data_IF_743602978708
#
_entry.id   IF_743602978708
#
_cell.length_a   1.000
_cell.length_b   1.000
_cell.length_c   1.000
_cell.angle_alpha   90.00
_cell.angle_beta   90.00
_cell.angle_gamma   90.00
#
_symmetry.space_group_name_H-M   'P 1'
#
loop_
_entity.id
_entity.type
_entity.pdbx_description
1 polymer ?
#
# COMPACT_ATOMS: atom_id res chain seq x y z
N UNK A 1 -62.49 25.65 -29.30
CA UNK A 1 -61.45 25.07 -30.02
C UNK A 1 -60.61 24.22 -28.50
N UNK A 2 -60.77 23.74 -27.91
CA UNK A 2 -60.32 22.96 -26.94
C UNK A 2 -59.67 21.77 -27.04
N UNK A 3 -58.05 21.72 -26.82
CA UNK A 3 -57.18 20.78 -27.22
C UNK A 3 -57.18 19.63 -26.19
N UNK A 4 -58.01 18.40 -26.47
CA UNK A 4 -58.15 17.20 -26.05
C UNK A 4 -57.25 16.50 -26.20
N UNK A 5 -55.92 16.69 -25.06
CA UNK A 5 -54.77 15.61 -24.03
C UNK A 5 -55.40 14.62 -23.53
N UNK A 6 -55.65 13.15 -24.73
CA UNK A 6 -56.15 12.10 -23.65
C UNK A 6 -55.24 11.48 -22.93
N UNK A 7 -55.61 11.25 -20.75
CA UNK A 7 -54.86 10.87 -20.66
C UNK A 7 -54.95 9.56 -20.44
N UNK A 8 -53.60 8.61 -20.50
CA UNK A 8 -54.17 7.20 -20.60
C UNK A 8 -54.03 6.96 -19.16
N UNK A 9 -55.07 5.92 -18.55
CA UNK A 9 -55.07 5.59 -16.89
C UNK A 9 -55.68 4.29 -17.34
N UNK A 10 -55.03 3.23 -16.57
CA UNK A 10 -55.34 2.25 -16.44
C UNK A 10 -56.51 2.46 -14.52
N UNK A 11 -56.98 2.44 -14.53
CA UNK A 11 -57.91 2.90 -13.31
C UNK A 11 -58.62 1.75 -12.54
N UNK A 12 -57.56 1.54 -11.74
CA UNK A 12 -57.99 0.15 -10.41
C UNK A 12 -59.13 1.21 -9.91
N UNK A 13 -60.28 0.38 -9.58
CA UNK A 13 -61.28 0.44 -8.26
C UNK A 13 -61.20 0.30 -7.20
N UNK A 14 -60.30 0.60 -5.72
CA UNK A 14 -60.65 -0.74 -5.07
C UNK A 14 -62.05 -0.52 -4.49
N UNK A 15 -62.23 -1.81 -4.15
CA UNK A 15 -63.88 -1.68 -3.41
C UNK A 15 -63.68 -2.45 -2.15
N UNK A 16 -63.69 -2.50 -0.97
CA UNK A 16 -63.49 -3.67 0.33
C UNK A 16 -65.00 -3.95 0.33
N UNK A 17 -65.16 -5.55 0.15
CA UNK A 17 -66.13 -5.95 1.06
C UNK A 17 -65.92 -7.16 2.17
N UNK A 18 -65.90 -6.54 3.01
CA UNK A 18 -65.74 -7.52 4.57
C UNK A 18 -67.37 -7.74 4.64
N UNK A 19 -67.93 -9.56 4.51
CA UNK A 19 -69.08 -9.62 5.47
C UNK A 19 -68.51 -10.03 6.79
N UNK A 20 -68.75 -9.23 7.90
CA UNK A 20 -68.77 -9.55 9.11
C UNK A 20 -70.06 -10.85 9.56
N UNK A 21 -69.49 -12.19 9.33
CA UNK A 21 -70.40 -12.69 10.80
C UNK A 21 -69.62 -13.42 12.15
N UNK A 22 -69.73 -12.53 13.01
CA UNK A 22 -69.87 -13.44 14.37
C UNK A 22 -68.59 -13.95 14.70
N UNK A 23 -67.97 -13.65 15.74
CA UNK A 23 -67.18 -14.33 16.64
C UNK A 23 -67.18 -15.84 16.87
N UNK A 24 -67.31 -16.96 16.25
CA UNK A 24 -67.01 -18.14 17.16
C UNK A 24 -65.43 -18.89 16.19
N UNK A 25 -64.82 -19.52 16.95
CA UNK A 25 -63.73 -20.25 16.52
C UNK A 25 -63.39 -20.45 15.23
N UNK A 26 -63.28 -19.82 14.01
CA UNK A 26 -62.96 -20.01 12.72
C UNK A 26 -62.44 -19.28 12.17
N UNK A 27 -61.36 -20.25 11.52
CA UNK A 27 -60.27 -19.81 10.81
C UNK A 27 -60.58 -18.73 10.07
N UNK A 28 -59.68 -17.55 10.58
CA UNK A 28 -59.97 -16.15 9.47
C UNK A 28 -59.67 -16.11 8.38
N UNK A 29 -61.06 -15.21 7.26
CA UNK A 29 -61.02 -16.04 6.39
C UNK A 29 -60.27 -15.24 5.50
N UNK A 30 -59.47 -15.89 4.79
CA UNK A 30 -58.60 -14.55 3.31
C UNK A 30 -58.71 -13.48 3.22
N UNK A 31 -58.25 -12.78 3.99
CA UNK A 31 -58.48 -11.52 3.36
C UNK A 31 -58.12 -11.41 1.62
N UNK A 32 -59.43 -10.78 0.87
CA UNK A 32 -59.37 -10.58 -0.54
C UNK A 32 -59.82 -8.92 -0.65
N UNK A 33 -58.78 -8.92 -1.66
CA UNK A 33 -59.13 -7.76 -2.20
C UNK A 33 -59.29 -7.63 -3.88
N UNK A 34 -60.36 -7.22 -4.47
CA UNK A 34 -60.93 -7.08 -5.60
C UNK A 34 -60.19 -6.29 -6.50
N UNK A 35 -59.50 -6.42 -7.72
CA UNK A 35 -58.71 -5.80 -8.36
C UNK A 35 -59.45 -6.16 -9.89
N UNK A 36 -59.57 -4.33 -10.17
CA UNK A 36 -60.25 -4.46 -11.75
C UNK A 36 -59.00 -3.83 -12.27
N UNK A 37 -58.77 -4.29 -13.50
CA UNK A 37 -57.85 -3.34 -15.19
C UNK A 37 -58.78 -3.63 -15.61
N UNK A 38 -59.17 -2.05 -16.38
CA UNK A 38 -59.72 -1.50 -17.61
C UNK A 38 -58.48 -1.30 -18.64
N UNK A 39 -58.45 -1.99 -19.81
CA UNK A 39 -57.09 -1.60 -20.78
C UNK A 39 -57.84 -1.02 -21.89
N UNK A 40 -57.66 0.39 -21.89
CA UNK A 40 -58.52 0.97 -23.27
C UNK A 40 -57.20 1.10 -23.83
N UNK A 41 -56.93 0.10 -25.06
CA UNK A 41 -56.20 -0.61 -25.71
C UNK A 41 -56.69 -0.78 -27.54
N UNK A 42 -56.86 -0.37 -28.67
CA UNK A 42 -57.27 -0.96 -30.00
C UNK A 42 -56.27 -2.21 -30.23
N UNK A 43 -55.52 -2.39 -29.67
CA UNK A 43 -54.49 -3.94 -29.92
C UNK A 43 -53.88 -4.16 -28.98
N UNK A 44 -53.91 -5.08 -27.96
CA UNK A 44 -52.96 -5.48 -27.06
C UNK A 44 -52.65 -7.54 -27.49
N UNK A 45 -51.38 -6.81 -28.12
CA UNK A 45 -50.88 -8.54 -28.52
C UNK A 45 -50.49 -9.44 -27.57
N UNK A 46 -50.12 -8.84 -26.45
CA UNK A 46 -49.31 -9.09 -25.73
C UNK A 46 -48.86 -8.84 -23.86
N UNK A 47 -49.96 -9.51 -23.22
CA UNK A 47 -49.95 -8.78 -21.64
C UNK A 47 -49.71 -10.41 -20.89
N UNK A 48 -49.02 -9.62 -19.64
CA UNK A 48 -48.04 -10.24 -18.53
C UNK A 48 -49.01 -9.41 -16.95
N UNK A 49 -49.58 -10.33 -16.79
CA UNK A 49 -49.91 -9.52 -15.05
C UNK A 49 -49.67 -10.67 -13.80
N UNK A 50 -48.68 -9.76 -12.90
CA UNK A 50 -47.62 -10.91 -11.93
C UNK A 50 -48.09 -10.03 -10.85
N UNK A 51 -48.14 -11.34 -9.36
CA UNK A 51 -48.06 -10.97 -8.32
C UNK A 51 -46.66 -11.52 -7.73
N UNK A 52 -46.41 -10.71 -6.15
CA UNK A 52 -45.80 -11.16 -5.57
C UNK A 52 -46.10 -11.40 -3.99
N UNK A 53 -46.24 -12.22 -2.95
CA UNK A 53 -46.56 -12.32 -1.63
C UNK A 53 -48.26 -12.58 -2.20
N UNK A 54 -48.92 -13.00 -2.59
CA UNK A 54 -50.49 -13.63 -2.48
C UNK A 54 -50.65 -13.74 -3.89
N UNK A 55 -52.12 -14.66 -3.89
CA UNK A 55 -52.53 -15.42 -5.07
C UNK A 55 -53.60 -14.73 -5.57
N UNK A 56 -54.20 -14.56 -7.06
CA UNK A 56 -55.04 -14.34 -7.67
C UNK A 56 -56.40 -15.45 -7.62
N UNK A 57 -57.38 -15.11 -7.91
CA UNK A 57 -58.36 -15.64 -7.66
C UNK A 57 -59.17 -14.90 -8.68
N UNK A 58 -59.14 -15.71 -10.43
CA UNK A 58 -59.37 -14.64 -11.20
C UNK A 58 -61.11 -15.00 -11.77
N UNK A 59 -62.09 -13.63 -11.43
CA UNK A 59 -63.65 -13.91 -11.10
C UNK A 59 -64.37 -13.80 -12.78
N UNK A 60 -63.11 -13.41 -13.44
CA UNK A 60 -64.38 -12.90 -15.01
C UNK A 60 -63.02 -12.37 -15.88
N UNK A 61 -63.14 -12.75 -16.95
CA UNK A 61 -62.51 -11.86 -18.41
C UNK A 61 -63.39 -11.39 -19.62
N UNK A 62 -62.92 -10.56 -19.92
CA UNK A 62 -64.19 -9.86 -21.21
C UNK A 62 -63.26 -9.30 -22.11
N UNK A 63 -63.43 -9.71 -23.29
CA UNK A 63 -62.40 -9.44 -24.28
C UNK A 63 -60.88 -10.26 -24.71
N UNK A 64 -60.59 -10.72 -24.05
CA UNK A 64 -59.18 -12.03 -23.93
C UNK A 64 -59.64 -12.47 -25.38
N UNK A 65 -58.34 -12.65 -26.46
CA UNK A 65 -58.50 -13.77 -27.01
C UNK A 65 -57.85 -15.38 -26.44
N UNK A 66 -56.38 -14.68 -25.92
CA UNK A 66 -56.24 -16.07 -25.30
C UNK A 66 -55.66 -15.53 -23.87
N UNK A 67 -55.24 -16.86 -22.95
CA UNK A 67 -54.91 -16.34 -21.71
C UNK A 67 -54.47 -17.94 -20.93
N UNK A 68 -53.51 -17.81 -20.03
CA UNK A 68 -52.58 -18.54 -19.38
C UNK A 68 -52.15 -18.35 -17.96
N UNK A 69 -52.79 -19.05 -16.93
CA UNK A 69 -51.95 -18.55 -15.81
C UNK A 69 -51.03 -20.01 -15.66
N UNK A 70 -49.91 -19.06 -14.80
CA UNK A 70 -48.98 -20.11 -14.24
C UNK A 70 -48.40 -19.65 -12.94
N UNK A 71 -48.20 -20.73 -11.80
CA UNK A 71 -47.37 -20.59 -10.75
C UNK A 71 -46.44 -20.35 -10.67
N UNK A 72 -45.44 -19.98 -10.42
CA UNK A 72 -43.59 -20.03 -10.35
C UNK A 72 -43.20 -20.78 -9.44
N UNK A 73 -43.85 -19.73 -8.01
CA UNK A 73 -43.70 -20.37 -6.54
C UNK A 73 -44.71 -20.12 -5.51
N UNK A 74 -44.58 -20.56 -4.34
CA UNK A 74 -45.95 -20.18 -3.38
C UNK A 74 -45.84 -18.73 -3.32
N UNK A 75 -44.87 -17.93 -3.60
CA UNK A 75 -45.00 -16.55 -3.60
C UNK A 75 -45.35 -15.96 -4.70
N UNK A 76 -45.34 -16.33 -5.93
CA UNK A 76 -45.30 -15.69 -7.47
C UNK A 76 -46.52 -16.28 -8.41
N UNK A 77 -47.27 -15.33 -8.95
CA UNK A 77 -48.77 -15.99 -9.44
C UNK A 77 -48.06 -15.22 -10.78
N UNK A 78 -47.91 -15.52 -12.08
CA UNK A 78 -48.22 -14.66 -13.63
C UNK A 78 -49.08 -15.16 -14.15
N UNK A 79 -50.02 -14.03 -15.19
CA UNK A 79 -50.89 -14.47 -16.19
C UNK A 79 -50.84 -14.01 -17.30
N UNK A 80 -49.87 -14.74 -18.14
CA UNK A 80 -50.18 -13.92 -19.85
C UNK A 80 -51.59 -13.93 -20.76
N UNK A 81 -51.81 -13.54 -21.04
CA UNK A 81 -52.90 -12.85 -22.24
C UNK A 81 -52.66 -11.91 -22.73
N UNK A 82 -53.45 -12.17 -24.31
CA UNK A 82 -53.66 -11.47 -25.43
C UNK A 82 -54.92 -10.66 -25.68
N UNK A 83 -55.21 -9.80 -26.31
CA UNK A 83 -55.98 -9.45 -26.96
C UNK A 83 -56.48 -8.53 -27.65
N UNK A 84 -57.54 -8.77 -28.98
CA UNK A 84 -57.96 -8.05 -30.03
C UNK A 84 -58.39 -6.44 -29.52
N UNK A 85 -59.04 -6.53 -28.41
CA UNK A 85 -60.10 -5.23 -28.24
C UNK A 85 -59.36 -4.80 -27.01
N UNK A 86 -60.30 -3.76 -25.97
CA UNK A 86 -59.98 -3.15 -24.91
C UNK A 86 -60.26 -3.91 -24.25
N UNK A 87 -59.95 -5.00 -23.16
CA UNK A 87 -60.26 -6.23 -22.28
C UNK A 87 -60.65 -5.43 -21.07
N UNK A 88 -61.27 -5.93 -20.15
CA UNK A 88 -61.47 -5.48 -18.83
C UNK A 88 -61.00 -7.65 -18.00
N UNK A 89 -60.48 -7.38 -17.00
CA UNK A 89 -59.88 -8.32 -16.23
C UNK A 89 -60.27 -8.05 -14.55
N UNK A 90 -61.25 -8.65 -13.94
CA UNK A 90 -61.63 -8.81 -12.87
C UNK A 90 -60.77 -10.39 -12.14
N UNK A 91 -60.02 -10.05 -11.31
CA UNK A 91 -59.32 -10.81 -10.08
C UNK A 91 -59.37 -9.96 -8.87
N UNK A 92 -59.76 -11.49 -8.08
CA UNK A 92 -59.75 -11.07 -6.19
C UNK A 92 -57.98 -11.72 -6.11
N UNK A 93 -57.24 -10.48 -5.67
CA UNK A 93 -56.08 -10.89 -4.96
C UNK A 93 -56.28 -11.35 -4.12
N UNK A 94 -55.45 -12.49 -2.91
CA UNK A 94 -55.82 -13.15 -2.08
C UNK A 94 -54.46 -12.56 -1.18
N UNK A 95 -54.30 -12.26 -0.04
CA UNK A 95 -53.12 -11.44 0.81
C UNK A 95 -52.67 -12.88 1.46
N UNK A 96 -51.12 -13.29 1.40
CA UNK A 96 -50.99 -14.64 2.43
C UNK A 96 -50.70 -14.09 3.45
N UNK A 97 -50.04 -12.91 3.91
CA UNK A 97 -49.62 -12.48 5.08
C UNK A 97 -49.83 -11.62 5.28
N UNK A 98 -51.12 -11.18 6.31
CA UNK A 98 -51.52 -9.85 7.15
C UNK A 98 -51.92 -9.90 8.36
N UNK A 99 -51.90 -8.85 8.53
CA UNK A 99 -52.50 -8.48 10.19
C UNK A 99 -53.33 -7.43 10.38
N UNK A 100 -54.69 -8.50 11.37
CA UNK A 100 -55.62 -7.20 11.43
C UNK A 100 -55.15 -6.25 12.95
N UNK A 101 -54.95 -5.08 12.66
CA UNK A 101 -54.82 -4.19 13.53
C UNK A 101 -56.09 -4.06 15.10
N UNK A 102 -55.88 -3.49 15.99
CA UNK A 102 -56.87 -3.14 16.90
C UNK A 102 -58.07 -2.59 16.09
N UNK A 103 -57.86 -1.87 15.17
CA UNK A 103 -58.84 -0.75 14.62
C UNK A 103 -59.83 -1.23 13.56
N UNK A 104 -59.07 -2.62 13.42
CA UNK A 104 -59.86 -3.65 12.27
C UNK A 104 -59.58 -2.99 10.86
N UNK A 105 -58.18 -2.56 10.83
CA UNK A 105 -57.78 -2.17 9.76
C UNK A 105 -56.93 -3.18 9.15
N UNK A 106 -56.73 -3.35 7.98
CA UNK A 106 -55.77 -4.48 7.28
C UNK A 106 -54.81 -4.14 6.73
N UNK A 107 -53.64 -4.89 7.06
CA UNK A 107 -51.73 -4.13 6.84
C UNK A 107 -51.58 -5.64 6.32
N UNK A 108 -51.41 -5.43 4.82
CA UNK A 108 -50.40 -6.49 3.94
C UNK A 108 -48.85 -6.07 4.33
N UNK A 109 -48.27 -7.16 4.02
CA UNK A 109 -46.47 -6.80 4.27
C UNK A 109 -45.97 -5.99 3.03
N UNK A 110 -44.85 -5.20 3.50
CA UNK A 110 -44.61 -3.62 2.67
C UNK A 110 -44.08 -4.92 0.91
N UNK A 111 -44.46 -5.64 0.63
CA UNK A 111 -43.36 -6.26 0.07
C UNK A 111 -44.49 -6.97 -1.23
N UNK A 112 -45.80 -6.93 -1.18
CA UNK A 112 -46.69 -7.26 -1.48
C UNK A 112 -47.12 -6.07 -2.84
N UNK A 113 -47.09 -6.74 -4.15
CA UNK A 113 -46.94 -6.03 -5.52
C UNK A 113 -47.75 -6.56 -6.27
N UNK A 114 -48.49 -5.77 -7.24
CA UNK A 114 -48.98 -6.29 -8.48
C UNK A 114 -48.86 -5.77 -9.82
N UNK A 115 -48.41 -5.95 -10.47
CA UNK A 115 -47.45 -5.40 -11.76
C UNK A 115 -48.46 -5.78 -13.07
N UNK A 116 -48.71 -5.19 -13.99
CA UNK A 116 -49.36 -5.91 -15.58
C UNK A 116 -48.22 -5.11 -16.31
N UNK A 117 -47.55 -5.99 -17.04
CA UNK A 117 -47.26 -5.38 -17.90
C UNK A 117 -47.97 -5.78 -19.72
N UNK A 118 -47.86 -4.78 -20.49
CA UNK A 118 -48.51 -4.81 -21.93
C UNK A 118 -47.66 -4.60 -22.95
N UNK A 119 -46.98 -5.22 -23.93
CA UNK A 119 -46.62 -4.91 -25.22
C UNK A 119 -47.34 -5.10 -26.56
N UNK A 120 -47.55 -4.26 -27.75
CA UNK A 120 -48.32 -4.30 -28.74
C UNK A 120 -47.13 -4.21 -29.93
N UNK A 121 -45.78 -4.61 -29.42
CA UNK A 121 -44.62 -4.94 -30.93
C UNK A 121 -44.24 -3.47 -30.65
N UNK A 122 -44.89 -2.34 -30.45
CA UNK A 122 -43.70 -1.16 -30.85
C UNK A 122 -43.90 -0.34 -29.28
N UNK A 123 -44.60 -0.62 -28.20
CA UNK A 123 -44.64 0.22 -27.03
C UNK A 123 -44.63 -0.85 -25.98
N UNK A 124 -43.80 -0.55 -24.67
CA UNK A 124 -44.35 -1.20 -24.07
C UNK A 124 -45.02 -0.35 -22.40
N UNK A 125 -46.18 -1.36 -21.96
CA UNK A 125 -47.08 0.03 -21.08
C UNK A 125 -47.06 -1.15 -19.46
N UNK A 126 -46.68 -0.19 -18.41
CA UNK A 126 -46.56 -0.69 -17.59
C UNK A 126 -47.45 0.44 -16.57
N UNK A 127 -48.08 -0.48 -15.66
CA UNK A 127 -49.21 -0.57 -14.40
C UNK A 127 -48.54 -1.23 -13.21
N UNK A 128 -48.25 -0.14 -12.56
CA UNK A 128 -47.70 -0.80 -11.26
C UNK A 128 -48.69 -0.56 -9.90
N UNK A 129 -49.29 -1.18 -9.43
CA UNK A 129 -50.77 -1.49 -8.55
C UNK A 129 -49.71 -2.17 -6.99
N UNK A 130 -49.30 -1.21 -6.14
CA UNK A 130 -48.66 -1.97 -4.52
C UNK A 130 -49.72 -2.12 -3.55
N UNK A 131 -49.78 -3.12 -3.15
CA UNK A 131 -51.17 -4.07 -2.36
C UNK A 131 -50.46 -3.65 -0.68
N UNK A 132 -49.44 -2.42 -0.36
CA UNK A 132 -49.52 -2.15 0.57
C UNK A 132 -48.75 -0.91 1.40
N UNK A 133 -48.95 -0.10 1.41
CA UNK A 133 -48.88 1.76 2.02
C UNK A 133 -47.35 2.08 1.25
N UNK A 134 -47.76 2.94 0.29
CA UNK A 134 -46.60 3.71 0.14
C UNK A 134 -45.81 3.45 -1.41
N UNK A 135 -46.73 4.43 -2.24
CA UNK A 135 -45.95 5.00 -3.45
C UNK A 135 -44.52 6.00 -2.78
N UNK A 136 -43.68 5.52 -3.26
CA UNK A 136 -42.43 6.13 -2.61
C UNK A 136 -41.04 5.04 -2.65
N UNK A 137 -40.09 4.70 -2.99
CA UNK A 137 -39.09 4.37 -3.27
C UNK A 137 -38.92 3.01 -3.67
N UNK A 138 -39.13 2.49 -4.71
CA UNK A 138 -38.21 0.74 -5.03
C UNK A 138 -36.96 1.61 -5.38
N UNK A 139 -35.89 1.46 -4.90
CA UNK A 139 -34.36 2.03 -5.30
C UNK A 139 -33.81 1.13 -6.74
N UNK A 140 -34.78 1.12 -7.56
CA UNK A 140 -34.35 1.18 -9.33
C UNK A 140 -32.51 1.79 -9.85
N UNK A 141 -32.27 0.78 -9.54
CA UNK A 141 -31.04 0.39 -10.41
C UNK A 141 -30.81 1.20 -11.26
N UNK A 142 -30.26 2.50 -12.00
CA UNK A 142 -30.26 3.11 -13.15
C UNK A 142 -28.79 2.86 -13.92
N UNK A 143 -28.74 3.01 -14.96
CA UNK A 143 -27.43 3.30 -15.45
C UNK A 143 -26.29 2.92 -15.51
N UNK A 144 -26.44 4.67 -13.73
CA UNK A 144 -25.46 5.20 -13.48
C UNK A 144 -24.96 4.39 -11.82
N UNK A 145 -26.16 3.39 -11.82
CA UNK A 145 -25.97 2.97 -10.48
C UNK A 145 -24.60 2.15 -10.21
N UNK A 146 -23.98 2.44 -9.00
CA UNK A 146 -22.86 1.73 -8.59
C UNK A 146 -22.30 2.38 -9.44
N UNK A 147 -21.74 3.74 -9.89
CA UNK A 147 -20.81 4.05 -10.56
C UNK A 147 -20.44 3.47 -12.17
N UNK A 148 -21.37 2.17 -12.05
CA UNK A 148 -20.91 1.75 -13.44
C UNK A 148 -19.82 0.80 -13.09
N UNK A 149 -19.57 0.54 -11.99
CA UNK A 149 -17.99 0.14 -11.34
C UNK A 149 -18.45 -1.67 -10.62
N UNK A 150 -19.86 -1.81 -10.38
CA UNK A 150 -20.73 -3.05 -9.44
C UNK A 150 -21.95 -3.43 -10.32
N UNK A 151 -22.44 -4.21 -9.57
CA UNK A 151 -23.90 -4.98 -9.66
C UNK A 151 -24.26 -4.16 -8.82
N UNK A 152 -25.53 -3.87 -9.18
CA UNK A 152 -26.38 -2.85 -8.27
C UNK A 152 -27.48 -4.24 -7.96
N UNK A 153 -28.40 -4.19 -6.83
CA UNK A 153 -29.11 -4.76 -6.23
C UNK A 153 -30.33 -4.33 -6.27
N UNK A 154 -31.32 -4.59 -7.19
CA UNK A 154 -33.12 -3.85 -7.65
C UNK A 154 -33.54 -4.13 -6.23
N UNK A 155 -33.55 -4.93 -5.53
CA UNK A 155 -34.69 -5.04 -4.22
C UNK A 155 -34.27 -3.90 -2.85
N UNK A 156 -33.06 -3.53 -2.43
CA UNK A 156 -32.16 -2.60 -1.73
C UNK A 156 -31.25 -1.72 -2.12
N UNK A 157 -30.80 -1.32 -3.46
CA UNK A 157 -29.97 -0.45 -4.15
C UNK A 157 -28.76 -0.88 -3.63
N UNK A 158 -28.20 -1.56 -3.02
CA UNK A 158 -26.72 -2.20 -2.61
C UNK A 158 -26.15 -2.11 -3.70
N UNK A 159 -24.70 -1.51 -3.30
CA UNK A 159 -24.08 -2.30 -4.58
C UNK A 159 -22.89 -3.39 -4.43
N UNK A 160 -22.64 -4.55 -4.76
CA UNK A 160 -21.46 -4.99 -5.14
C UNK A 160 -20.32 -4.54 -5.97
N UNK A 161 -19.13 -4.04 -6.04
CA UNK A 161 -18.54 -3.63 -6.51
C UNK A 161 -17.29 -4.54 -6.99
N UNK A 162 -16.86 -4.18 -8.35
CA UNK A 162 -15.92 -4.67 -8.46
C UNK A 162 -14.36 -4.67 -8.23
N UNK A 163 -13.78 -6.13 -8.30
CA UNK A 163 -12.35 -5.48 -7.91
C UNK A 163 -11.74 -4.34 -8.95
N UNK A 164 -10.55 -3.57 -8.67
CA UNK A 164 -10.45 -3.12 -7.43
C UNK A 164 -11.64 -1.90 -6.57
N UNK A 165 -12.89 -1.95 -6.76
CA UNK A 165 -13.44 -0.74 -6.70
C UNK A 165 -14.32 -1.19 -5.25
N UNK A 166 -14.39 0.14 -4.64
CA UNK A 166 -15.26 0.00 -3.22
C UNK A 166 -16.03 1.08 -2.67
N UNK A 167 -16.69 1.21 -1.19
CA UNK A 167 -17.49 2.29 -1.48
C UNK A 167 -18.93 1.52 -1.51
N UNK A 168 -19.70 2.85 -0.89
CA UNK A 168 -21.40 2.48 -0.83
C UNK A 168 -21.87 2.58 -2.98
N UNK A 169 -21.12 3.06 -3.29
CA UNK A 169 -21.77 3.23 -4.70
C UNK A 169 -20.59 3.27 -5.93
N UNK A 170 -19.47 2.14 -5.79
CA UNK A 170 -18.48 1.81 -5.95
C UNK A 170 -17.30 2.48 -6.28
N UNK A 171 -17.35 4.05 -5.94
CA UNK A 171 -16.85 5.54 -6.12
C UNK A 171 -15.49 5.40 -5.70
N UNK A 172 -14.61 4.56 -4.92
CA UNK A 172 -13.36 4.48 -4.39
C UNK A 172 -13.04 3.35 -5.51
N UNK A 173 -11.54 3.31 -5.28
CA UNK A 173 -10.61 2.55 -5.81
C UNK A 173 -9.44 2.22 -4.88
N UNK A 174 -8.98 1.15 -4.53
CA UNK A 174 -8.34 0.27 -3.72
C UNK A 174 -6.83 0.53 -4.72
N UNK A 175 -5.98 1.35 -3.83
CA UNK A 175 -4.17 1.19 -4.40
C UNK A 175 -3.83 0.27 -4.45
N UNK A 176 -3.91 -1.28 -3.90
CA UNK A 176 -3.56 -2.38 -3.38
C UNK A 176 -3.12 -1.61 -2.14
N UNK A 177 -1.17 -1.76 -2.35
CA UNK A 177 -0.42 -1.71 -1.09
C UNK A 177 0.48 -0.54 -1.44
N UNK A 178 0.88 0.52 -0.87
CA UNK A 178 1.20 1.43 -1.18
C UNK A 178 2.88 1.17 -0.10
N UNK A 179 3.73 1.15 -0.20
CA UNK A 179 5.11 0.93 0.35
C UNK A 179 6.01 2.45 0.75
N UNK A 180 6.22 2.36 1.64
CA UNK A 180 7.63 3.28 2.26
C UNK A 180 6.98 4.21 2.63
N UNK A 181 5.54 4.06 3.29
CA UNK A 181 4.80 5.15 3.81
C UNK A 181 3.79 6.15 2.93
N UNK A 182 3.84 5.81 1.46
CA UNK A 182 3.25 6.07 0.63
C UNK A 182 1.40 6.33 0.92
N UNK A 183 0.72 7.20 0.28
CA UNK A 183 -0.78 7.72 0.67
C UNK A 183 -1.39 7.38 -0.44
N UNK A 184 -2.10 6.75 0.01
CA UNK A 184 -3.45 6.35 -1.61
C UNK A 184 -4.00 7.56 -1.94
N UNK A 185 -4.73 7.54 -2.89
CA UNK A 185 -5.64 8.61 -3.14
C UNK A 185 -6.77 7.91 -3.76
N UNK A 186 -7.53 7.38 -2.86
CA UNK A 186 -9.05 6.12 -2.88
C UNK A 186 -9.52 6.50 -4.25
N UNK A 187 -9.40 8.03 -4.85
CA UNK A 187 -10.23 8.46 -5.90
C UNK A 187 -9.98 8.28 -7.08
N UNK A 188 -8.94 7.82 -7.21
CA UNK A 188 -7.51 8.08 -8.84
C UNK A 188 -7.44 6.60 -8.54
N UNK A 189 -7.10 5.76 -7.39
CA UNK A 189 -6.30 4.44 -7.28
C UNK A 189 -4.85 4.99 -7.56
N UNK A 190 -4.05 5.67 -6.72
CA UNK A 190 -2.88 6.40 -7.11
C UNK A 190 -1.84 6.33 -6.00
N UNK A 191 -0.86 5.93 -5.53
CA UNK A 191 -0.18 5.84 -4.56
C UNK A 191 0.78 7.06 -4.83
N UNK A 192 1.08 8.33 -3.86
CA UNK A 192 1.79 9.07 -3.92
C UNK A 192 2.73 9.10 -3.12
N UNK A 193 4.19 9.22 -3.36
CA UNK A 193 5.09 8.58 -2.75
C UNK A 193 5.76 10.39 -1.62
N UNK A 194 5.51 10.10 -0.89
CA UNK A 194 5.70 11.25 0.61
C UNK A 194 7.46 11.43 0.85
N UNK A 195 7.34 10.68 2.00
CA UNK A 195 8.33 10.99 2.99
C UNK A 195 9.85 10.25 2.72
N UNK A 196 9.69 9.64 2.33
CA UNK A 196 10.97 8.65 1.78
C UNK A 196 11.33 9.07 0.13
N UNK A 197 12.38 9.48 -0.23
CA UNK A 197 12.70 9.41 -1.84
C UNK A 197 12.57 7.67 -2.42
N UNK A 198 11.09 7.58 -2.36
CA UNK A 198 10.53 6.41 -3.21
C UNK A 198 10.04 6.41 -4.82
N UNK A 199 10.07 5.83 -5.53
CA UNK A 199 9.41 5.56 -6.95
C UNK A 199 8.78 4.48 -7.34
N UNK A 200 8.22 4.14 -8.42
CA UNK A 200 7.41 3.01 -8.85
C UNK A 200 5.81 3.23 -9.30
N UNK A 201 5.00 2.56 -9.36
CA UNK A 201 3.67 3.32 -9.48
C UNK A 201 2.73 2.75 -7.82
N UNK A 202 3.88 2.02 -6.77
CA UNK A 202 3.26 1.60 -5.36
C UNK A 202 4.59 2.05 -4.19
N UNK A 203 5.33 2.88 -5.33
CA UNK A 203 6.62 3.57 -4.08
C UNK A 203 7.20 2.28 -3.82
N UNK A 204 7.14 1.43 -4.16
CA UNK A 204 7.97 0.02 -4.02
C UNK A 204 9.25 0.23 -3.94
N UNK A 205 10.27 1.13 -5.20
CA UNK A 205 11.65 1.51 -5.25
C UNK A 205 12.03 2.36 -4.70
N UNK A 206 13.38 2.56 -3.94
CA UNK A 206 13.80 3.35 -3.35
C UNK A 206 14.84 4.04 -4.54
N UNK A 207 15.15 5.40 -4.35
CA UNK A 207 16.78 5.83 -4.89
C UNK A 207 17.58 5.85 -4.39
N UNK A 208 19.01 6.13 -4.83
CA UNK A 208 20.53 5.36 -4.12
C UNK A 208 20.98 6.52 -4.82
N UNK A 209 21.85 6.96 -3.49
CA UNK A 209 21.92 6.49 -2.07
C UNK A 209 20.13 6.58 -1.08
N UNK A 210 20.26 6.21 -0.08
CA UNK A 210 18.78 6.44 0.14
C UNK A 210 18.52 7.66 1.01
N UNK A 211 17.40 8.67 0.46
CA UNK A 211 17.22 9.87 0.80
C UNK A 211 17.77 10.69 -0.13
N UNK A 212 17.95 10.13 -1.25
CA UNK A 212 18.77 11.07 -2.40
C UNK A 212 17.63 10.99 -3.70
N UNK A 213 17.46 11.78 -4.27
CA UNK A 213 16.43 11.97 -5.17
C UNK A 213 17.23 11.52 -6.68
N UNK A 214 18.53 10.63 -6.66
CA UNK A 214 18.53 10.20 -7.95
C UNK A 214 19.03 8.53 -7.53
N UNK A 215 19.22 7.76 -9.07
CA UNK A 215 19.67 6.68 -8.85
C UNK A 215 21.37 5.93 -9.14
N UNK A 216 21.67 7.21 -8.65
CA UNK A 216 23.09 7.67 -8.86
C UNK A 216 24.42 6.88 -8.00
N UNK A 217 24.99 5.80 -7.93
CA UNK A 217 25.91 5.35 -7.12
C UNK A 217 27.03 5.40 -7.31
N UNK A 218 27.68 6.45 -8.60
CA UNK A 218 29.08 7.31 -9.14
C UNK A 218 29.46 5.42 -9.23
N UNK A 219 30.85 4.69 -8.74
CA UNK A 219 31.25 3.61 -9.08
C UNK A 219 30.42 2.46 -8.06
N UNK A 220 29.29 2.06 -8.58
CA UNK A 220 28.39 1.03 -7.68
C UNK A 220 27.36 1.09 -8.88
N UNK A 221 26.64 -0.08 -8.07
CA UNK A 221 25.30 -0.12 -8.58
C UNK A 221 23.81 -0.03 -7.49
N UNK A 222 23.15 0.38 -8.04
CA UNK A 222 21.95 0.76 -6.64
C UNK A 222 21.24 -0.50 -6.57
N UNK A 223 21.28 -0.71 -5.27
CA UNK A 223 20.17 -1.86 -4.36
C UNK A 223 18.39 -1.46 -4.10
N UNK A 224 17.92 -1.69 -5.54
CA UNK A 224 16.78 -0.22 -5.17
C UNK A 224 15.69 -0.78 -4.52
N UNK A 225 15.95 -2.16 -3.46
CA UNK A 225 14.75 -2.21 -2.76
C UNK A 225 14.79 -2.13 -1.04
N UNK A 226 16.42 -1.17 -0.83
CA UNK A 226 17.14 -0.94 0.13
C UNK A 226 17.21 0.69 0.04
N UNK A 227 17.63 0.96 -1.58
CA UNK A 227 18.40 2.66 -1.74
C UNK A 227 20.01 2.12 -1.19
N UNK A 228 20.21 1.09 -1.03
CA UNK A 228 21.83 0.96 -0.95
C UNK A 228 22.57 1.27 -2.06
N UNK A 229 23.71 1.89 -2.06
CA UNK A 229 24.96 1.45 -2.95
C UNK A 229 25.91 0.56 -2.56
N UNK A 230 25.45 -0.11 -3.61
CA UNK A 230 26.93 -1.13 -3.64
C UNK A 230 28.40 -0.93 -4.22
N UNK A 231 29.28 -0.37 -3.58
CA UNK A 231 30.56 0.28 -4.32
C UNK A 231 31.27 -0.73 -5.09
N UNK A 232 31.65 -0.64 -6.30
CA UNK A 232 33.18 -1.52 -6.83
C UNK A 232 34.05 -1.80 -6.34
N UNK A 233 35.35 -2.54 -6.92
CA UNK A 233 36.50 -2.92 -5.66
C UNK A 233 37.22 -1.37 -6.37
N UNK A 234 38.07 -1.27 -4.27
CA UNK A 234 38.45 0.06 -4.81
C UNK A 234 37.90 1.49 -4.74
N UNK A 235 36.25 1.39 -4.57
CA UNK A 235 35.45 2.84 -3.87
C UNK A 235 34.64 2.32 -2.78
N UNK A 236 34.49 3.33 -2.08
CA UNK A 236 33.49 3.80 -1.04
C UNK A 236 32.74 4.57 -0.72
N UNK A 237 32.07 5.04 0.38
CA UNK A 237 31.20 5.52 1.13
C UNK A 237 30.04 5.39 0.45
N UNK A 238 28.90 6.56 0.91
CA UNK A 238 27.18 6.48 1.08
C UNK A 238 27.04 6.24 -0.40
N UNK A 239 27.78 6.66 -1.64
CA UNK A 239 27.49 6.68 -2.55
C UNK A 239 28.19 6.30 -3.87
N UNK A 240 29.29 5.45 -3.18
CA UNK A 240 30.79 5.17 -3.86
C UNK A 240 31.21 6.01 -4.46
N UNK A 241 31.88 7.41 -4.13
CA UNK A 241 32.26 8.69 -4.84
C UNK A 241 33.63 9.04 -3.96
N UNK A 242 33.87 8.16 -3.03
CA UNK A 242 35.74 7.95 -2.49
C UNK A 242 36.43 6.82 -3.31
N UNK A 243 37.44 7.30 -3.36
CA UNK A 243 38.23 5.62 -3.72
C UNK A 243 38.99 5.59 -2.43
N UNK A 244 38.96 4.08 -2.19
CA UNK A 244 39.85 3.53 -1.20
C UNK A 244 40.78 4.00 -0.95
N UNK A 245 41.71 4.11 0.31
CA UNK A 245 43.20 4.21 -0.09
C UNK A 245 43.93 3.02 0.20
N UNK A 246 45.05 2.79 -0.39
CA UNK A 246 45.46 1.74 -0.08
C UNK A 246 45.54 1.41 1.77
N UNK A 247 45.59 0.32 2.12
CA UNK A 247 45.88 -0.35 3.83
C UNK A 247 45.35 1.09 4.60
N UNK A 248 44.52 1.56 4.05
CA UNK A 248 43.47 2.63 4.83
C UNK A 248 44.82 3.48 5.70
N UNK A 249 45.47 4.41 4.93
CA UNK A 249 46.95 5.05 5.61
C UNK A 249 47.55 4.65 6.29
N UNK A 250 47.38 3.16 7.10
CA UNK A 250 47.95 2.65 8.03
C UNK A 250 47.37 3.48 9.40
N UNK A 251 46.56 3.96 9.73
CA UNK A 251 46.08 4.70 10.26
C UNK A 251 47.30 6.00 10.99
N UNK A 252 48.52 5.82 10.14
CA UNK A 252 49.45 7.03 10.17
C UNK A 252 49.28 8.13 9.17
N UNK A 253 48.20 8.24 8.57
CA UNK A 253 46.90 9.77 8.00
C UNK A 253 45.71 9.54 8.10
N UNK A 254 46.06 10.41 6.98
CA UNK A 254 43.90 10.78 6.45
C UNK A 254 43.64 10.38 4.89
N UNK A 255 43.32 9.49 4.79
CA UNK A 255 42.86 9.36 3.59
C UNK A 255 41.81 10.62 3.08
N UNK A 256 42.03 11.03 1.68
CA UNK A 256 41.30 11.96 0.61
C UNK A 256 39.99 11.06 -0.01
N UNK A 257 39.20 11.64 -0.76
CA UNK A 257 38.31 11.56 -1.35
C UNK A 257 39.20 10.80 -3.18
N UNK A 258 39.93 11.20 -3.25
CA UNK A 258 40.92 10.50 -3.75
C UNK A 258 41.43 9.27 -4.10
N UNK A 259 41.80 9.05 -2.96
CA UNK A 259 42.37 7.47 -2.39
C UNK A 259 43.98 7.75 -2.35
N UNK A 260 43.88 9.15 -1.64
CA UNK A 260 45.39 9.52 -1.62
C UNK A 260 45.97 9.72 0.14
N UNK A 261 46.51 9.18 0.39
CA UNK A 261 47.19 9.13 1.96
C UNK A 261 48.00 10.93 2.36
N UNK A 262 47.49 11.26 3.27
CA UNK A 262 48.10 12.43 3.87
C UNK A 262 48.55 12.05 5.01
N UNK A 263 49.49 12.01 5.34
CA UNK A 263 50.31 11.69 6.31
C UNK A 263 50.95 12.51 7.45
N UNK A 264 50.24 11.94 8.88
CA UNK A 264 50.72 12.83 10.22
C UNK A 264 52.17 12.82 10.14
N UNK A 265 52.55 13.85 11.34
CA UNK A 265 53.93 14.36 10.92
C UNK A 265 55.00 13.01 12.04
N UNK A 266 55.81 12.54 11.27
CA UNK A 266 56.20 11.02 11.01
C UNK A 266 56.07 9.93 10.75
N UNK A 267 55.07 10.73 9.93
CA UNK A 267 54.32 8.85 8.60
C UNK A 267 55.42 9.31 7.50
N UNK A 268 55.85 8.84 7.04
CA UNK A 268 56.08 8.67 5.39
C UNK A 268 55.68 7.17 4.46
N UNK A 269 55.52 7.53 3.00
CA UNK A 269 54.89 6.56 1.97
C UNK A 269 53.57 6.59 1.49
N UNK A 270 53.47 6.00 0.73
CA UNK A 270 52.34 5.78 -0.50
C UNK A 270 50.94 5.86 1.10
N UNK A 271 50.52 5.13 1.80
CA UNK A 271 50.12 4.87 2.62
C UNK A 271 50.30 4.82 3.93
N UNK A 272 51.53 6.02 4.17
CA UNK A 272 51.80 6.32 5.59
C UNK A 272 52.30 5.06 6.13
N UNK A 273 52.78 3.79 6.01
CA UNK A 273 53.21 2.94 6.56
C UNK A 273 55.03 2.71 7.55
N UNK A 274 55.50 3.67 6.92
CA UNK A 274 56.21 4.08 7.52
C UNK A 274 56.75 5.46 8.38
N UNK A 275 57.42 4.95 9.79
CA UNK A 275 57.57 5.66 10.65
C UNK A 275 59.34 6.48 10.48
N UNK A 276 59.22 7.64 10.56
CA UNK A 276 60.58 8.72 10.18
C UNK A 276 61.40 8.34 11.85
N UNK A 277 62.51 8.08 11.70
CA UNK A 277 63.74 7.78 12.58
C UNK A 277 63.83 9.42 13.39
N UNK A 278 64.21 9.30 14.86
CA UNK A 278 64.77 10.76 15.16
C UNK A 278 65.91 10.64 14.52
N UNK A 279 66.37 12.00 14.02
CA UNK A 279 67.38 12.52 13.32
C UNK A 279 68.18 11.41 12.35
N UNK A 280 67.17 10.55 11.36
CA UNK A 280 67.69 9.59 10.92
C UNK A 280 68.65 8.75 11.79
N UNK A 281 68.68 8.46 12.82
CA UNK A 281 69.73 7.44 13.48
C UNK A 281 70.75 7.87 13.15
N UNK A 282 71.29 9.31 12.64
CA UNK A 282 73.20 9.36 12.85
C UNK A 282 73.99 8.80 12.09
N UNK A 283 75.03 8.39 11.77
CA UNK A 283 75.95 8.15 11.00
C UNK A 283 76.14 5.98 11.30
N UNK A 284 75.96 6.33 13.11
CA UNK A 284 75.66 4.89 13.78
C UNK A 284 74.91 4.60 13.79
N UNK A 285 74.07 4.20 13.57
CA UNK A 285 72.43 3.56 13.82
C UNK A 285 71.72 3.49 12.61
N UNK A 286 70.90 2.02 12.44
CA UNK A 286 69.91 2.05 11.67
C UNK A 286 68.17 2.15 12.06
N UNK A 287 67.92 2.89 11.11
CA UNK A 287 66.41 3.15 11.33
C UNK A 287 65.66 1.74 10.84
N UNK A 288 64.60 1.25 12.11
CA UNK A 288 64.01 0.76 11.91
C UNK A 288 62.31 1.30 11.80
N UNK A 289 61.92 1.37 10.29
CA UNK A 289 61.25 2.19 9.33
C UNK A 289 59.35 1.62 9.90
N UNK A 290 59.38 0.70 10.43
CA UNK A 290 57.69 -0.15 10.81
C UNK A 290 57.59 0.51 12.71
N UNK A 291 59.11 0.77 13.24
CA UNK A 291 58.99 1.14 14.72
C UNK A 291 59.22 2.62 14.76
N UNK A 292 59.86 3.33 13.91
CA UNK A 292 60.97 4.84 14.36
C UNK A 292 61.89 4.77 15.29
N UNK A 293 62.18 3.34 15.70
CA UNK A 293 63.03 3.71 16.08
C UNK A 293 64.43 3.21 16.07
N UNK A 294 65.60 3.72 16.94
CA UNK A 294 66.83 3.39 16.06
C UNK A 294 67.32 2.29 16.44
N UNK A 295 68.85 1.41 16.03
CA UNK A 295 69.35 0.50 16.19
C UNK A 295 70.74 1.24 16.01
N UNK A 296 71.02 1.53 17.21
CA UNK A 296 72.64 1.69 17.54
C UNK A 296 73.78 0.36 17.21
N UNK A 297 74.93 0.96 16.56
CA UNK A 297 75.74 0.23 16.15
C UNK A 297 77.21 0.33 17.35
N UNK A 298 76.89 -0.59 18.48
CA UNK A 298 77.98 -0.14 19.60
C UNK A 298 77.13 -0.33 21.15
N UNK A 299 77.95 0.63 21.95
CA UNK A 299 77.05 0.40 23.47
C UNK A 299 76.35 1.81 23.63
N UNK A 300 75.48 1.63 24.09
CA UNK A 300 74.48 2.67 24.34
C UNK A 300 74.57 3.90 23.82
N UNK A 301 74.09 4.28 22.21
CA UNK A 301 73.41 5.58 21.82
C UNK A 301 72.24 5.66 22.78
N UNK A 302 71.93 6.64 22.44
CA UNK A 302 70.83 7.64 22.42
C UNK A 302 69.69 7.46 21.70
N UNK A 303 68.20 7.69 22.02
CA UNK A 303 67.46 7.36 20.85
C UNK A 303 67.67 7.38 19.41
N UNK A 304 68.66 8.26 19.05
CA UNK A 304 68.73 8.63 18.03
C UNK A 304 70.27 8.51 16.90
N UNK A 305 71.35 7.37 18.30
CA UNK A 305 72.58 7.19 17.76
C UNK A 305 73.57 8.33 17.39
N UNK A 306 72.99 9.84 17.71
CA UNK A 306 73.73 10.61 17.55
C UNK A 306 74.63 10.92 18.12
N UNK A 307 74.77 10.40 19.61
CA UNK A 307 75.93 10.37 20.52
C UNK A 307 76.27 9.28 20.99
N UNK A 308 77.67 8.75 20.91
CA UNK A 308 77.81 7.48 21.24
C UNK A 308 78.21 7.61 22.90
N UNK A 309 77.86 7.03 24.16
CA UNK A 309 78.13 7.42 25.11
C UNK A 309 79.35 6.31 25.38
N UNK A 310 80.47 6.64 26.41
CA UNK A 310 81.56 6.29 26.40
C UNK A 310 81.24 5.37 27.91
N UNK A 311 82.01 4.26 27.61
CA UNK A 311 81.79 3.38 28.91
C UNK A 311 81.69 3.66 30.04
N UNK A 312 80.39 3.21 30.73
CA UNK A 312 80.19 3.61 32.04
C UNK A 312 80.57 2.36 32.96
N UNK A 313 81.34 2.04 33.37
CA UNK A 313 81.34 1.30 34.47
C UNK A 313 80.91 1.65 35.75
N UNK A 314 80.46 0.80 37.08
CA UNK A 314 79.96 1.09 38.04
C UNK A 314 80.55 2.09 39.10
N UNK A 315 82.10 2.57 38.90
CA UNK A 315 82.96 3.30 39.34
C UNK A 315 82.53 5.05 38.67
N UNK A 316 82.24 4.93 37.21
CA UNK A 316 82.19 5.85 36.41
C UNK A 316 82.77 6.33 35.23
N UNK A 317 82.50 7.23 34.13
CA UNK A 317 82.74 7.16 33.12
C UNK A 317 83.65 7.08 32.64
N UNK A 318 84.68 5.86 31.58
CA UNK A 318 86.02 6.35 31.47
C UNK A 318 87.11 5.74 32.72
N UNK A 319 86.05 4.74 33.50
CA UNK A 319 86.88 4.27 34.62
C UNK A 319 87.62 5.54 35.81
N UNK A 320 86.64 6.59 35.63
CA UNK A 320 87.43 7.88 36.25
C UNK A 320 88.57 7.93 35.37
N UNK A 321 89.53 7.04 34.98
CA UNK A 321 91.08 6.82 34.64
C UNK A 321 90.93 7.49 32.91
N UNK A 322 90.16 8.16 32.08
CA UNK A 322 90.47 8.95 31.08
C UNK A 322 89.27 10.06 31.04
N UNK A 323 89.33 10.43 30.05
CA UNK A 323 88.50 11.65 29.34
C UNK A 323 87.61 11.11 28.30
N UNK A 324 86.10 11.26 28.62
CA UNK A 324 85.03 11.11 27.21
C UNK A 324 84.98 11.76 26.13
N UNK A 325 85.92 10.96 24.82
CA UNK A 325 84.92 11.86 24.03
C UNK A 325 83.81 11.26 22.95
N UNK A 326 82.98 12.55 22.96
CA UNK A 326 81.22 12.60 23.13
C UNK A 326 80.97 12.78 21.35
N UNK A 327 81.80 12.91 20.63
CA UNK A 327 81.70 12.71 19.40
C UNK A 327 81.93 11.19 18.66
N UNK A 328 83.46 10.29 19.40
CA UNK A 328 83.74 8.97 19.22
C UNK A 328 83.35 8.21 19.92
N UNK A 329 82.70 8.26 21.03
CA UNK A 329 81.74 7.71 22.39
C UNK A 329 83.38 6.89 22.68
N UNK A 330 84.79 7.12 22.27
CA UNK A 330 85.94 6.32 22.86
C UNK A 330 86.68 7.59 24.29
N UNK A 331 87.03 6.57 25.34
CA UNK A 331 87.96 6.62 26.16
C UNK A 331 89.36 7.65 25.99
N UNK A 332 90.04 8.54 25.63
CA UNK A 332 90.70 8.84 25.70
C UNK A 332 91.91 8.83 27.48
N UNK A 333 92.68 7.78 27.44
CA UNK A 333 92.98 7.19 29.25
C UNK A 333 94.18 8.12 29.29
N UNK A 334 93.98 8.40 30.39
CA UNK A 334 95.39 8.92 31.37
C UNK A 334 96.31 8.11 31.23
N UNK A 335 97.70 8.81 31.60
CA UNK A 335 98.97 7.66 31.70
C UNK A 335 99.19 6.79 32.54
N UNK A 336 99.46 5.64 32.17
CA UNK A 336 99.65 4.80 32.91
C UNK A 336 97.84 3.61 32.88
N UNK A 337 96.97 3.93 32.11
CA UNK A 337 95.65 3.21 31.82
C UNK A 337 95.42 3.10 30.23
N UNK A 338 95.07 1.81 30.22
CA UNK A 338 94.34 1.49 28.63
C UNK A 338 92.97 0.45 28.66
N UNK A 339 92.92 0.02 27.77
CA UNK A 339 91.52 -0.73 27.19
C UNK A 339 90.58 0.60 27.18
N UNK A 340 89.41 -0.29 26.38
CA UNK A 340 87.89 0.89 25.82
C UNK A 340 87.27 1.56 27.24
N UNK A 341 87.83 1.38 28.49
CA UNK A 341 87.04 1.79 29.11
C UNK A 341 88.00 2.37 30.55
N UNK A 342 89.26 2.35 30.09
CA UNK A 342 90.30 2.67 30.72
C UNK A 342 90.24 1.98 31.88
N UNK A 343 90.40 0.62 31.91
CA UNK A 343 90.30 -0.47 33.44
C UNK A 343 91.67 -0.77 33.67
N UNK A 344 92.91 -1.56 32.46
CA UNK A 344 93.65 -1.93 32.72
C UNK A 344 95.03 -0.88 33.01
N UNK A 345 95.47 -1.27 33.68
CA UNK A 345 96.88 -0.62 34.10
C UNK A 345 98.01 -1.38 33.54
N UNK A 346 98.57 -0.18 32.96
CA UNK A 346 99.76 -0.60 32.47
C UNK A 346 100.80 -0.80 33.19
N UNK A 347 101.81 -1.85 32.49
CA UNK A 347 103.53 -2.06 33.64
C UNK A 347 104.27 -1.22 33.95
#
# INVERSE_FOLDING_TARGET
MFIFLVFYTASAVLSFTTTPTTPTTVAVPPATISLVWAISTVATTDCSLVTYGGLFSFSSFTGLTTHESYSTNTYYQAMRFTSSSSPTITATYIAKNYYINTTDTFTVSSTDYVTMVCNDGTTTIVSDTIIGLGTGWIPYCTATSCTSRGNCNDYDGSCKCYYPYFGTSCEKIDCGYCHNGASCDTSTGTCTCGSVAAYGTHCEYLYCPRGSSSTNCNHGYCEIQTGICHCYEGYEGYSCDKKKCLNDCNEGGVCDTSGVCTCYDNYFGKDCAYKRCPRDCGAYGGCNFSTGECNCYGTDGDNDCMFTTCPSTGTGLCNLKGVCNYYSGLCECYSGYSGLDCSYVEA
#
